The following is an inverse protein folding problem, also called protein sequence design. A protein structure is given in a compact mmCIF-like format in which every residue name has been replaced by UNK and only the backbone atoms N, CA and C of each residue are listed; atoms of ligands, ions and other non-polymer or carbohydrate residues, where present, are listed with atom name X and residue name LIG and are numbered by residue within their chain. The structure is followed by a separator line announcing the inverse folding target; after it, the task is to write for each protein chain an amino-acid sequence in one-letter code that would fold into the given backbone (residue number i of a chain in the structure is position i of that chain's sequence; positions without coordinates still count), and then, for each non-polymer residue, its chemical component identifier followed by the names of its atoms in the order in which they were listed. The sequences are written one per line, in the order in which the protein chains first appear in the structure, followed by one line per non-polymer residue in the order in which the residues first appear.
data_IF_062832122768
#
_entry.id   IF_062832122768
#
_cell.length_a   1.000
_cell.length_b   1.000
_cell.length_c   1.000
_cell.angle_alpha   90.00
_cell.angle_beta   90.00
_cell.angle_gamma   90.00
#
_symmetry.space_group_name_H-M   'P 1'
#
loop_
_entity.id
_entity.type
_entity.pdbx_description
1 polymer ?
#
# COMPACT_ATOMS: atom_id res chain seq x y z
N UNK A 1 74.33 14.51 -3.14
CA UNK A 1 73.70 14.80 -1.17
C UNK A 1 72.40 13.87 -1.46
N UNK A 2 72.06 12.77 -0.46
CA UNK A 2 71.17 11.81 -0.45
C UNK A 2 70.16 11.19 -1.64
N UNK A 3 70.47 10.09 -2.06
CA UNK A 3 70.25 8.41 -0.97
C UNK A 3 69.04 8.29 -0.78
N UNK A 4 68.02 7.59 -1.17
CA UNK A 4 67.59 5.63 -0.82
C UNK A 4 66.70 5.41 -2.06
N UNK A 5 66.96 4.35 -2.35
CA UNK A 5 66.50 3.14 -1.39
C UNK A 5 65.02 3.02 -1.57
N UNK A 6 64.37 2.14 -2.74
CA UNK A 6 64.92 0.36 -2.56
C UNK A 6 63.85 -0.35 -3.37
N UNK A 7 63.94 -1.36 -4.16
CA UNK A 7 63.44 -2.72 -4.95
C UNK A 7 62.19 -2.74 -4.69
N UNK A 8 61.86 -3.49 -5.54
CA UNK A 8 60.95 -5.16 -5.72
C UNK A 8 61.04 -5.73 -7.07
N UNK A 9 61.41 -7.13 -7.15
CA UNK A 9 60.67 -7.58 -8.03
C UNK A 9 59.47 -8.64 -7.81
N UNK A 10 58.93 -8.84 -9.15
CA UNK A 10 57.99 -10.08 -9.34
C UNK A 10 57.29 -10.25 -10.66
N UNK A 11 58.07 -11.68 -10.70
CA UNK A 11 57.00 -11.89 -12.04
C UNK A 11 55.67 -12.64 -12.03
N UNK A 12 55.07 -13.10 -13.30
CA UNK A 12 53.57 -13.87 -13.11
C UNK A 12 52.48 -13.78 -13.22
N UNK A 13 52.14 -13.72 -14.62
CA UNK A 13 51.76 -14.80 -15.35
C UNK A 13 50.20 -15.38 -15.27
N UNK A 14 49.47 -15.38 -15.73
CA UNK A 14 48.40 -16.14 -15.75
C UNK A 14 47.85 -16.19 -17.29
N UNK A 15 47.58 -17.91 -17.59
CA UNK A 15 46.58 -18.09 -18.67
C UNK A 15 45.45 -17.77 -18.28
N UNK A 16 44.49 -17.15 -19.92
CA UNK A 16 43.39 -16.84 -19.58
C UNK A 16 42.39 -17.95 -20.08
N UNK A 17 41.39 -18.51 -18.29
CA UNK A 17 41.13 -19.60 -18.97
C UNK A 17 39.50 -19.52 -19.76
N UNK A 18 38.98 -20.53 -20.08
CA UNK A 18 37.96 -20.79 -20.77
C UNK A 18 36.92 -20.32 -20.12
N UNK A 19 36.23 -18.47 -20.76
CA UNK A 19 35.33 -18.34 -19.96
C UNK A 19 33.53 -18.54 -20.28
N UNK A 20 33.29 -19.40 -19.87
CA UNK A 20 31.50 -19.27 -20.81
C UNK A 20 31.30 -17.95 -19.92
N UNK A 21 30.80 -17.12 -20.44
CA UNK A 21 30.02 -15.70 -20.02
C UNK A 21 28.35 -16.26 -18.96
N UNK A 22 29.13 -15.68 -17.32
CA UNK A 22 28.32 -16.16 -16.67
C UNK A 22 27.23 -15.22 -16.25
N UNK A 23 27.18 -14.51 -17.64
CA UNK A 23 25.47 -13.60 -17.23
C UNK A 23 24.65 -13.52 -18.28
N UNK A 24 23.11 -14.48 -18.08
CA UNK A 24 22.28 -14.66 -19.28
C UNK A 24 21.96 -13.01 -19.61
N UNK A 25 22.04 -12.97 -21.04
CA UNK A 25 21.53 -11.34 -21.70
C UNK A 25 20.70 -11.15 -20.90
N UNK A 26 20.41 -9.92 -20.57
CA UNK A 26 18.88 -8.78 -20.36
C UNK A 26 18.72 -9.08 -21.04
N UNK A 27 17.40 -9.81 -21.10
CA UNK A 27 16.17 -9.51 -22.19
C UNK A 27 15.24 -7.72 -21.83
N UNK A 28 15.65 -7.31 -22.78
CA UNK A 28 15.16 -5.81 -22.48
C UNK A 28 14.15 -5.82 -23.26
N UNK A 29 12.77 -6.41 -22.38
CA UNK A 29 11.70 -6.10 -22.69
C UNK A 29 11.48 -4.67 -22.59
N UNK A 30 11.03 -4.10 -24.26
CA UNK A 30 11.08 -2.50 -24.00
C UNK A 30 9.12 -2.80 -23.00
N UNK A 31 8.76 -2.31 -22.20
CA UNK A 31 7.39 -2.29 -21.76
C UNK A 31 6.92 -1.68 -22.79
N UNK A 32 5.84 -1.97 -23.03
CA UNK A 32 4.75 -2.02 -23.93
C UNK A 32 4.14 -0.81 -23.49
N UNK A 33 4.12 0.14 -24.45
CA UNK A 33 3.12 1.46 -24.31
C UNK A 33 1.53 1.41 -23.11
N UNK A 34 1.69 1.80 -22.44
CA UNK A 34 0.28 1.72 -21.69
C UNK A 34 -0.62 1.42 -23.06
N UNK A 35 -2.14 0.74 -22.81
CA UNK A 35 -3.05 0.88 -23.20
C UNK A 35 -4.16 2.31 -23.34
N UNK A 36 -4.69 2.58 -24.36
CA UNK A 36 -5.29 3.90 -24.37
C UNK A 36 -6.46 4.01 -23.26
N UNK A 37 -6.71 2.79 -22.68
CA UNK A 37 -7.69 2.76 -21.64
C UNK A 37 -6.76 2.60 -20.45
N UNK A 38 -6.09 2.29 -19.94
CA UNK A 38 -4.73 2.23 -19.06
C UNK A 38 -4.16 3.41 -18.52
N UNK A 39 -4.19 4.82 -19.13
CA UNK A 39 -3.66 6.21 -18.37
C UNK A 39 -4.83 6.84 -18.08
N UNK A 40 -6.44 6.15 -18.17
CA UNK A 40 -7.39 7.07 -17.13
C UNK A 40 -7.35 6.18 -15.75
N UNK A 41 -6.95 5.36 -15.55
CA UNK A 41 -6.54 5.32 -13.99
C UNK A 41 -5.68 6.33 -13.06
N UNK A 42 -6.36 7.32 -12.04
CA UNK A 42 -5.63 8.00 -11.26
C UNK A 42 -4.97 7.35 -10.38
N UNK A 43 -3.43 7.45 -10.06
CA UNK A 43 -2.85 6.93 -9.10
C UNK A 43 -3.56 6.41 -8.28
N UNK A 44 -2.67 5.40 -7.34
CA UNK A 44 -3.40 4.97 -6.10
C UNK A 44 -3.42 5.84 -5.21
N UNK A 45 -2.87 7.19 -4.80
CA UNK A 45 -2.91 8.09 -4.31
C UNK A 45 -3.90 9.05 -4.70
N UNK A 46 -3.81 9.52 -6.08
CA UNK A 46 -4.92 9.88 -6.89
C UNK A 46 -6.57 9.37 -6.35
N UNK A 47 -6.42 7.82 -5.99
CA UNK A 47 -8.03 7.79 -5.33
C UNK A 47 -8.28 7.66 -4.53
N UNK A 48 -7.36 8.50 -3.58
CA UNK A 48 -7.95 8.61 -1.79
C UNK A 48 -7.43 7.38 -1.21
N UNK A 49 -6.35 6.41 -1.89
CA UNK A 49 -5.09 5.89 -0.95
C UNK A 49 -3.57 6.87 -0.69
N UNK A 50 -3.95 8.13 -0.31
CA UNK A 50 -2.85 8.73 0.10
C UNK A 50 -2.07 8.61 1.32
N UNK A 51 -1.18 9.20 1.35
CA UNK A 51 0.24 9.35 2.80
C UNK A 51 -0.82 9.52 4.07
N UNK A 52 -1.71 10.30 4.12
CA UNK A 52 -2.41 10.21 5.29
C UNK A 52 -3.02 9.03 6.18
N UNK A 53 -3.42 8.37 5.32
CA UNK A 53 -3.97 7.12 6.00
C UNK A 53 -2.98 5.85 6.05
N UNK A 54 -1.74 6.34 5.27
CA UNK A 54 -0.96 5.16 5.77
C UNK A 54 -0.27 6.02 7.09
N UNK A 55 -0.25 7.10 7.28
CA UNK A 55 0.72 7.58 8.48
C UNK A 55 -1.03 7.37 9.87
N UNK A 56 -1.70 7.28 9.46
CA UNK A 56 -3.34 7.23 10.48
C UNK A 56 -3.23 5.86 11.10
N UNK A 57 -3.29 4.65 9.92
CA UNK A 57 -2.68 3.57 9.64
C UNK A 57 -2.02 2.52 10.91
N UNK A 58 -0.79 3.58 11.24
CA UNK A 58 0.55 3.48 12.06
C UNK A 58 0.13 3.97 13.44
N UNK A 59 -0.41 5.33 13.71
CA UNK A 59 -0.88 5.48 14.98
C UNK A 59 -2.08 4.58 15.11
N UNK A 60 -2.61 4.43 14.86
CA UNK A 60 -4.37 3.37 15.00
C UNK A 60 -4.00 2.06 15.41
N UNK A 61 -3.39 1.79 15.00
CA UNK A 61 -2.61 0.27 14.98
C UNK A 61 -1.35 -0.05 15.98
N UNK A 62 -0.92 0.71 16.32
CA UNK A 62 0.02 1.21 17.49
C UNK A 62 -0.72 1.30 18.85
N UNK A 63 -1.87 2.52 18.77
CA UNK A 63 -2.69 3.04 20.16
C UNK A 63 -3.87 1.68 20.17
N UNK A 64 -4.69 1.11 19.07
CA UNK A 64 -5.85 0.01 19.23
C UNK A 64 -5.38 -1.16 18.75
N UNK A 65 -4.27 -1.74 19.08
CA UNK A 65 -4.05 -3.28 19.03
C UNK A 65 -4.86 -4.24 18.66
N UNK A 66 -6.08 -4.45 19.38
CA UNK A 66 -7.15 -5.09 19.66
C UNK A 66 -8.17 -4.64 18.68
N UNK A 67 -9.03 -5.58 17.99
CA UNK A 67 -10.07 -5.14 17.36
C UNK A 67 -11.07 -4.45 18.18
N UNK A 68 -11.63 -3.54 17.97
CA UNK A 68 -12.57 -2.61 18.92
C UNK A 68 -13.70 -3.39 19.05
N UNK A 69 -14.66 -3.40 17.54
CA UNK A 69 -15.45 -4.23 17.54
C UNK A 69 -16.02 -5.83 18.59
N UNK A 70 -14.81 -6.82 18.05
CA UNK A 70 -14.36 -7.67 18.76
C UNK A 70 -13.90 -7.39 20.27
N UNK A 71 -14.17 -6.21 20.91
CA UNK A 71 -13.42 -6.04 22.18
C UNK A 71 -14.37 -5.58 23.35
N UNK A 72 -15.98 -5.31 22.20
CA UNK A 72 -17.33 -4.53 23.03
C UNK A 72 -17.96 -5.97 22.96
N UNK A 73 -17.64 -7.10 22.26
CA UNK A 73 -18.25 -8.55 22.44
C UNK A 73 -17.81 -9.02 23.38
N UNK A 74 -16.84 -8.60 23.85
CA UNK A 74 -15.74 -9.66 24.98
C UNK A 74 -14.69 -11.15 24.15
N UNK A 75 -14.24 -10.49 23.11
CA UNK A 75 -13.45 -11.34 22.24
C UNK A 75 -12.20 -11.03 21.82
N UNK A 76 -10.75 -11.18 22.30
CA UNK A 76 -9.77 -10.60 21.82
C UNK A 76 -9.43 -10.80 20.18
N UNK A 77 -9.34 -9.93 20.07
CA UNK A 77 -8.56 -9.98 18.19
C UNK A 77 -7.64 -9.38 18.03
N UNK A 78 -6.68 -9.32 17.11
CA UNK A 78 -5.84 -7.96 16.58
C UNK A 78 -6.46 -7.49 15.49
N UNK A 79 -6.26 -6.22 15.89
CA UNK A 79 -6.46 -5.16 14.83
C UNK A 79 -5.42 -5.17 13.65
N UNK A 80 -6.30 -5.17 12.59
CA UNK A 80 -5.09 -5.51 11.35
C UNK A 80 -5.07 -4.32 10.26
N UNK A 81 -6.43 -3.97 10.54
CA UNK A 81 -7.24 -2.72 9.13
C UNK A 81 -7.68 -1.32 10.25
N UNK A 82 -6.80 -0.46 9.75
CA UNK A 82 -7.42 1.39 10.30
C UNK A 82 -8.73 1.29 9.24
N UNK A 83 -9.83 2.03 9.98
CA UNK A 83 -10.77 1.66 9.25
C UNK A 83 -11.51 3.51 9.55
N UNK A 84 -12.46 3.50 8.91
CA UNK A 84 -12.98 4.89 9.27
C UNK A 84 -14.54 4.40 10.17
N UNK A 85 -14.75 5.00 11.38
CA UNK A 85 -16.18 4.44 12.07
C UNK A 85 -17.17 5.41 10.63
N UNK A 86 -17.40 6.71 10.48
CA UNK A 86 -17.89 7.14 9.84
C UNK A 86 -17.66 7.40 7.74
N UNK A 87 -18.14 6.36 7.42
CA UNK A 87 -17.10 6.54 5.62
C UNK A 87 -17.32 7.98 5.37
N UNK A 88 -16.23 8.19 4.46
CA UNK A 88 -16.18 9.84 4.19
C UNK A 88 -17.30 9.78 2.86
N UNK A 89 -17.54 8.86 2.76
CA UNK A 89 -19.35 8.80 1.63
C UNK A 89 -20.09 9.58 2.31
N UNK A 90 -20.34 9.58 3.43
CA UNK A 90 -21.30 9.75 4.16
C UNK A 90 -20.91 11.13 5.16
N UNK A 91 -20.11 11.56 4.73
CA UNK A 91 -19.35 12.52 5.88
C UNK A 91 -18.52 12.43 6.79
N UNK A 92 -17.89 11.74 7.09
CA UNK A 92 -16.98 11.02 7.70
C UNK A 92 -15.48 11.86 7.62
N UNK A 93 -14.90 12.19 8.34
CA UNK A 93 -13.73 12.96 8.59
C UNK A 93 -12.12 12.06 8.66
N UNK A 94 -10.97 11.97 8.11
CA UNK A 94 -9.82 11.83 8.44
C UNK A 94 -9.32 11.88 9.38
N UNK A 95 -9.68 12.21 10.43
CA UNK A 95 -9.12 12.87 11.55
C UNK A 95 -9.28 11.61 12.64
N UNK A 96 -8.81 11.46 13.15
CA UNK A 96 -8.21 10.17 14.24
C UNK A 96 -9.41 10.15 15.09
N UNK A 97 -10.34 10.70 15.60
CA UNK A 97 -11.27 10.11 16.02
C UNK A 97 -12.61 9.33 15.41
N UNK A 98 -12.34 9.47 13.76
CA UNK A 98 -13.32 9.15 13.06
C UNK A 98 -11.80 7.54 12.65
N UNK A 99 -11.66 7.43 13.34
CA UNK A 99 -10.58 5.76 12.94
C UNK A 99 -10.90 5.12 14.14
N UNK A 100 -10.73 3.89 13.92
CA UNK A 100 -10.87 2.46 14.09
C UNK A 100 -10.05 0.90 14.31
N UNK A 101 -9.40 0.57 15.16
CA UNK A 101 -8.57 -0.62 14.71
C UNK A 101 -9.55 -1.62 14.92
N UNK A 102 -9.88 -2.30 13.83
CA UNK A 102 -10.28 -3.54 13.27
C UNK A 102 -9.96 -4.50 12.92
N UNK A 103 -10.24 -6.15 12.68
CA UNK A 103 -9.76 -7.11 12.18
C UNK A 103 -10.71 -7.62 11.42
N UNK A 104 -9.83 -8.19 10.08
CA UNK A 104 -10.36 -8.32 9.06
C UNK A 104 -11.90 -9.18 8.50
N UNK A 105 -12.49 -10.07 9.64
CA UNK A 105 -13.75 -9.95 9.75
C UNK A 105 -14.69 -8.99 9.80
N UNK A 106 -14.44 -8.62 11.13
CA UNK A 106 -15.44 -7.07 11.40
C UNK A 106 -14.94 -6.34 10.21
N UNK A 107 -14.27 -5.84 9.56
CA UNK A 107 -14.48 -5.29 8.29
C UNK A 107 -14.99 -5.27 7.07
N UNK A 108 -14.70 -6.37 6.92
CA UNK A 108 -15.77 -7.24 5.98
C UNK A 108 -16.86 -7.12 5.90
N UNK A 109 -17.75 -7.27 7.26
CA UNK A 109 -19.17 -7.04 7.84
C UNK A 109 -19.59 -5.60 7.60
N UNK A 110 -18.56 -4.68 8.05
CA UNK A 110 -18.68 -3.39 8.28
C UNK A 110 -19.15 -3.11 7.00
N UNK A 111 -17.92 -3.21 5.67
CA UNK A 111 -18.07 -2.85 4.15
C UNK A 111 -19.49 -3.39 3.61
N UNK A 112 -20.07 -4.32 3.87
CA UNK A 112 -20.79 -5.17 3.18
C UNK A 112 -22.25 -4.22 4.08
N UNK A 113 -22.51 -4.03 4.88
CA UNK A 113 -23.70 -3.42 5.92
C UNK A 113 -23.28 -1.83 4.64
N UNK A 114 -22.37 -0.77 4.76
CA UNK A 114 -22.33 0.05 4.47
C UNK A 114 -22.61 -0.19 2.82
N UNK A 115 -22.08 -1.23 1.75
CA UNK A 115 -22.16 -0.83 0.36
C UNK A 115 -23.92 -1.45 1.07
N UNK A 116 -24.32 -2.15 1.39
CA UNK A 116 -25.66 -2.37 1.35
C UNK A 116 -26.88 -0.77 1.43
N UNK A 117 -26.20 -0.04 2.36
CA UNK A 117 -26.60 1.07 2.86
C UNK A 117 -26.78 2.23 1.66
N UNK A 118 -25.53 1.79 0.78
CA UNK A 118 -25.16 3.30 -0.14
C UNK A 118 -25.98 2.86 -1.13
N UNK A 119 -26.55 1.31 -1.43
CA UNK A 119 -27.29 0.82 -2.34
C UNK A 119 -29.09 1.34 -2.03
N UNK A 120 -29.56 1.25 -1.08
CA UNK A 120 -30.40 1.63 -0.74
C UNK A 120 -31.01 3.15 -0.50
N UNK A 121 -29.83 3.87 -0.64
CA UNK A 121 -30.12 5.51 -0.64
C UNK A 121 -30.20 5.48 -2.45
N UNK A 122 -29.36 4.90 -3.12
CA UNK A 122 -29.48 5.36 -4.46
C UNK A 122 -30.68 4.79 -5.08
N UNK A 123 -31.24 3.58 -4.40
CA UNK A 123 -32.64 3.42 -4.62
C UNK A 123 -34.20 4.06 -4.33
N UNK A 124 -33.89 4.97 -3.45
CA UNK A 124 -34.21 5.30 -2.30
C UNK A 124 -34.82 7.06 -3.33
N UNK A 125 -33.43 7.60 -3.97
CA UNK A 125 -33.42 8.58 -4.79
C UNK A 125 -34.66 9.09 -5.69
N UNK A 126 -35.88 9.78 -6.19
CA UNK A 126 -36.03 9.60 -7.10
C UNK A 126 -35.57 10.83 -8.10
N UNK A 127 -35.00 10.44 -9.67
CA UNK A 127 -34.46 11.60 -10.51
C UNK A 127 -35.62 12.97 -10.78
N UNK A 128 -35.21 14.15 -9.73
CA UNK A 128 -36.30 15.36 -10.29
C UNK A 128 -35.73 15.55 -11.85
N UNK A 129 -36.81 14.66 -12.24
CA UNK A 129 -36.63 15.23 -14.07
C UNK A 129 -37.26 16.43 -14.53
N UNK A 130 -38.13 17.12 -13.78
CA UNK A 130 -38.36 18.22 -13.96
C UNK A 130 -38.78 19.25 -13.36
N UNK A 131 -38.49 20.35 -13.03
CA UNK A 131 -38.55 21.74 -12.51
C UNK A 131 -38.68 22.95 -13.49
#
# INVERSE_FOLDING_TARGET
MRTTSQEHLASGGTREALLMPTRPPKYNSKRPAPKAWATSRKSRQARGYGREHEIMRDIVLREEPLCRVCQSEGRVTAATIADHIKPLAEGGTSDRENYQGICRPCHHFKTAAESKRARDRRRQWPPSRYQ
#
